data_IF_517903212976
#
_entry.id   IF_517903212976
#
_cell.length_a   1.000
_cell.length_b   1.000
_cell.length_c   1.000
_cell.angle_alpha   90.00
_cell.angle_beta   90.00
_cell.angle_gamma   90.00
#
_symmetry.space_group_name_H-M   'P 1'
#
loop_
_entity.id
_entity.type
_entity.pdbx_description
1 polymer ?
#
# COMPACT_ATOMS: atom_id res chain seq x y z
N UNK A 1 -14.73 -3.95 -18.43
CA UNK A 1 -13.50 -2.73 -19.03
C UNK A 1 -12.56 -2.14 -17.98
N UNK A 2 -13.23 -1.35 -17.36
CA UNK A 2 -13.02 0.05 -16.56
C UNK A 2 -12.35 -0.09 -15.28
N UNK A 3 -12.99 -1.22 -14.62
CA UNK A 3 -12.94 -1.89 -13.21
C UNK A 3 -11.35 -2.82 -13.40
N UNK A 4 -10.64 -3.05 -14.41
CA UNK A 4 -9.68 -3.76 -15.00
C UNK A 4 -8.58 -2.60 -15.22
N UNK A 5 -8.84 -1.87 -15.78
CA UNK A 5 -7.92 -0.57 -16.11
C UNK A 5 -7.39 0.42 -14.97
N UNK A 6 -8.78 0.42 -13.75
CA UNK A 6 -8.43 1.19 -12.62
C UNK A 6 -7.51 0.50 -11.84
N UNK A 7 -7.83 -0.82 -11.70
CA UNK A 7 -6.83 -1.77 -10.79
C UNK A 7 -5.31 -2.14 -11.69
N UNK A 8 -5.29 -1.77 -12.49
CA UNK A 8 -3.92 -2.09 -13.21
C UNK A 8 -3.02 -0.66 -13.02
N UNK A 9 -3.89 0.37 -13.31
CA UNK A 9 -3.58 1.94 -12.84
C UNK A 9 -2.63 2.21 -11.34
N UNK A 10 -4.05 1.38 -10.68
CA UNK A 10 -2.89 1.41 -9.22
C UNK A 10 -1.99 0.86 -8.64
N UNK A 11 -2.12 -0.85 -9.05
CA UNK A 11 -0.93 -1.71 -9.21
C UNK A 11 0.18 -1.03 -9.71
N UNK A 12 0.45 -0.49 -10.71
CA UNK A 12 1.41 0.16 -11.47
C UNK A 12 1.70 1.54 -10.88
N UNK A 13 0.67 2.02 -9.84
CA UNK A 13 0.84 3.46 -9.10
C UNK A 13 2.28 3.64 -8.45
N UNK A 14 3.33 3.95 -9.10
CA UNK A 14 4.29 4.59 -7.98
C UNK A 14 4.36 5.24 -6.87
N UNK A 15 3.51 6.23 -7.05
CA UNK A 15 3.58 7.08 -5.71
C UNK A 15 2.70 5.91 -4.76
N UNK A 16 1.74 5.50 -5.03
CA UNK A 16 0.75 4.35 -4.17
C UNK A 16 2.30 3.13 -3.23
N UNK A 17 2.44 2.75 -4.25
CA UNK A 17 3.92 2.29 -3.97
C UNK A 17 5.18 2.60 -2.84
N UNK A 18 5.16 3.67 -3.04
CA UNK A 18 6.11 4.30 -2.19
C UNK A 18 5.34 5.16 -0.67
N UNK A 19 4.31 5.26 -0.92
CA UNK A 19 3.39 5.52 0.41
C UNK A 19 3.49 4.24 1.18
N UNK A 20 3.23 2.83 0.60
CA UNK A 20 3.03 1.97 1.43
C UNK A 20 4.28 1.43 1.71
N UNK A 21 5.62 1.57 0.87
CA UNK A 21 6.69 1.48 1.24
C UNK A 21 7.36 2.26 2.92
N UNK A 22 6.92 3.85 2.18
CA UNK A 22 7.42 4.31 3.48
C UNK A 22 6.44 3.79 5.15
N UNK A 23 5.25 3.67 4.65
CA UNK A 23 4.84 3.35 5.87
C UNK A 23 5.43 1.92 6.52
N UNK A 24 5.73 1.11 5.99
CA UNK A 24 6.22 0.16 6.51
C UNK A 24 8.08 -0.23 6.98
N UNK A 25 8.61 1.19 6.36
CA UNK A 25 9.94 1.34 6.99
C UNK A 25 9.66 2.40 7.84
N UNK A 26 8.75 2.73 8.17
CA UNK A 26 7.99 3.46 9.48
C UNK A 26 8.66 3.27 10.98
N UNK A 27 8.94 3.88 12.13
CA UNK A 27 8.97 3.46 13.49
C UNK A 27 7.65 3.19 13.59
N UNK A 28 6.46 3.79 13.17
CA UNK A 28 5.03 3.47 13.36
C UNK A 28 4.86 2.10 12.89
N UNK A 29 5.58 1.51 11.96
CA UNK A 29 4.81 0.06 11.69
C UNK A 29 4.73 -0.64 12.65
N UNK A 30 6.29 -0.66 13.83
CA UNK A 30 6.10 -1.73 15.27
C UNK A 30 4.82 -1.20 15.85
N UNK A 31 3.77 -0.23 16.18
CA UNK A 31 2.96 0.08 16.69
C UNK A 31 1.33 -0.48 15.65
N UNK A 32 1.42 -0.57 14.94
CA UNK A 32 0.24 -1.05 13.75
C UNK A 32 -0.02 -2.11 14.44
N UNK A 33 -1.51 -2.49 14.34
CA UNK A 33 -1.86 -3.85 14.62
C UNK A 33 -1.99 -4.60 13.30
N UNK A 34 -1.94 -5.46 13.71
CA UNK A 34 -1.83 -6.63 12.58
C UNK A 34 -3.23 -6.95 11.60
N UNK A 35 -4.25 -6.41 11.51
CA UNK A 35 -4.74 -5.69 10.61
C UNK A 35 -4.65 -4.72 10.05
N UNK A 36 -4.01 -3.69 9.98
CA UNK A 36 -3.54 -2.97 9.44
C UNK A 36 -2.04 -2.80 8.67
N UNK A 37 -1.14 -4.13 9.04
CA UNK A 37 -0.16 -4.50 8.63
C UNK A 37 -0.41 -5.26 7.54
N UNK A 38 -1.46 -5.75 7.40
CA UNK A 38 -1.95 -7.08 6.36
C UNK A 38 -2.85 -6.11 5.02
N UNK A 39 -3.16 -4.74 5.24
CA UNK A 39 -3.55 -3.77 4.56
C UNK A 39 -2.56 -3.50 3.22
N UNK A 40 -0.68 -3.59 3.91
CA UNK A 40 -0.15 -2.85 3.74
C UNK A 40 1.08 -3.64 3.00
N UNK A 41 1.07 -4.57 3.58
CA UNK A 41 1.50 -6.28 2.77
C UNK A 41 0.66 -6.70 1.68
#
# INVERSE_FOLDING_TARGET
PEKVQFQLRLGQSKPLYNAFKAMQESSDWQFLSDARKRLVE
#
